data_IF_645477320467
#
_entry.id   IF_645477320467
#
_cell.length_a   1.000
_cell.length_b   1.000
_cell.length_c   1.000
_cell.angle_alpha   90.00
_cell.angle_beta   90.00
_cell.angle_gamma   90.00
#
_symmetry.space_group_name_H-M   'P 1'
#
loop_
_entity.id
_entity.type
_entity.pdbx_description
1 polymer ?
#
# COMPACT_ATOMS: atom_id res chain seq x y z
N UNK A 1 35.97 -2.91 -11.32
CA UNK A 1 35.27 -3.37 -11.56
C UNK A 1 34.14 -3.24 -10.20
N UNK A 2 32.68 -2.62 -10.98
CA UNK A 2 32.18 -2.23 -9.46
C UNK A 2 31.45 -3.65 -8.93
N UNK A 3 31.40 -3.17 -7.61
CA UNK A 3 30.67 -4.65 -6.58
C UNK A 3 29.25 -4.35 -7.22
N UNK A 4 28.46 -5.34 -7.24
CA UNK A 4 26.72 -5.61 -7.65
C UNK A 4 26.21 -5.02 -5.89
N UNK A 5 25.61 -4.31 -6.09
CA UNK A 5 25.33 -3.49 -4.66
C UNK A 5 23.72 -4.73 -4.64
N UNK A 6 24.32 -5.79 -3.76
CA UNK A 6 22.64 -6.30 -3.55
C UNK A 6 21.88 -5.61 -2.61
N UNK A 7 20.77 -5.28 -3.18
CA UNK A 7 19.67 -4.59 -2.76
C UNK A 7 19.19 -5.60 -1.13
N UNK A 8 19.52 -5.05 0.02
CA UNK A 8 18.70 -5.74 1.06
C UNK A 8 16.85 -6.04 0.58
N UNK A 9 16.47 -7.26 0.91
CA UNK A 9 15.53 -7.25 0.78
C UNK A 9 14.16 -5.98 1.41
N UNK A 10 13.06 -6.08 0.97
CA UNK A 10 12.06 -4.82 1.67
C UNK A 10 11.74 -5.77 3.26
N UNK A 11 11.57 -5.29 3.97
CA UNK A 11 11.13 -5.77 5.34
C UNK A 11 10.26 -6.60 5.14
N UNK A 12 9.26 -6.51 4.58
CA UNK A 12 7.77 -8.03 4.48
C UNK A 12 8.40 -9.19 3.59
N UNK A 13 9.54 -9.11 2.54
CA UNK A 13 10.30 -9.78 2.00
C UNK A 13 10.89 -11.01 2.95
N UNK A 14 11.98 -10.28 3.85
CA UNK A 14 12.49 -10.57 4.40
C UNK A 14 12.33 -11.28 5.83
N UNK A 15 10.71 -10.70 6.35
CA UNK A 15 10.09 -11.68 7.61
C UNK A 15 8.97 -12.27 6.52
N UNK A 16 8.84 -12.47 5.52
CA UNK A 16 8.07 -13.58 4.72
C UNK A 16 8.87 -14.42 4.76
N UNK A 17 9.92 -14.25 4.03
CA UNK A 17 11.76 -15.39 4.20
C UNK A 17 11.44 -16.22 5.64
N UNK A 18 11.81 -15.91 6.37
CA UNK A 18 11.91 -16.26 7.80
C UNK A 18 10.92 -17.06 8.48
N UNK A 19 9.85 -16.63 7.84
CA UNK A 19 8.46 -17.19 8.55
C UNK A 19 8.13 -18.09 7.23
N UNK A 20 9.07 -18.61 6.28
CA UNK A 20 8.62 -19.73 5.50
C UNK A 20 7.11 -19.50 4.22
N UNK A 21 7.14 -18.06 4.04
CA UNK A 21 6.03 -17.75 3.45
C UNK A 21 6.16 -17.83 2.54
N UNK A 22 5.16 -17.93 1.56
CA UNK A 22 5.28 -17.83 -0.52
C UNK A 22 4.84 -16.26 -0.52
N UNK A 23 6.31 -16.19 -1.21
CA UNK A 23 6.81 -14.72 -1.87
C UNK A 23 6.78 -14.38 -3.08
N UNK A 24 5.44 -13.79 -3.97
CA UNK A 24 5.53 -13.13 -5.84
C UNK A 24 6.19 -11.98 -5.24
N UNK A 25 7.21 -12.33 -6.55
CA UNK A 25 7.67 -11.28 -7.11
C UNK A 25 7.02 -10.41 -8.15
N UNK A 26 7.08 -8.97 -7.86
CA UNK A 26 6.15 -8.49 -9.21
C UNK A 26 7.06 -8.10 -10.24
N UNK A 27 7.34 -8.60 -11.26
CA UNK A 27 8.34 -8.64 -12.35
C UNK A 27 8.93 -6.98 -12.62
N UNK A 28 9.76 -6.95 -13.15
CA UNK A 28 10.50 -5.93 -14.02
C UNK A 28 10.23 -5.14 -14.99
N UNK A 29 9.46 -5.82 -15.87
CA UNK A 29 8.52 -4.84 -16.77
C UNK A 29 7.16 -4.70 -16.60
N UNK A 30 6.46 -4.65 -15.12
CA UNK A 30 5.50 -4.44 -14.42
C UNK A 30 5.77 -2.70 -14.76
N UNK A 31 6.82 -2.30 -14.52
CA UNK A 31 6.83 -0.66 -14.02
C UNK A 31 6.95 0.35 -15.14
N UNK A 32 6.14 0.17 -16.36
CA UNK A 32 5.91 0.94 -17.40
C UNK A 32 4.65 0.66 -18.12
N UNK A 33 3.38 1.57 -18.29
CA UNK A 33 2.42 1.92 -19.17
C UNK A 33 3.04 3.24 -19.66
N UNK A 34 3.33 3.31 -21.00
CA UNK A 34 3.83 4.09 -21.62
C UNK A 34 3.02 5.36 -21.75
N UNK A 35 3.70 6.26 -21.09
CA UNK A 35 3.03 7.87 -21.34
C UNK A 35 3.07 8.08 -22.87
N UNK A 36 2.98 7.43 -23.69
CA UNK A 36 3.03 7.86 -24.66
C UNK A 36 1.55 9.19 -24.82
N UNK A 37 2.04 10.61 -24.69
CA UNK A 37 1.99 11.74 -24.86
C UNK A 37 2.61 12.94 -23.59
N UNK A 38 3.52 12.86 -24.34
CA UNK A 38 4.40 14.34 -23.31
C UNK A 38 4.36 15.38 -24.17
N UNK A 39 3.48 15.91 -23.40
CA UNK A 39 3.65 18.12 -22.95
C UNK A 39 4.52 17.71 -21.62
N UNK A 40 5.34 18.44 -21.51
CA UNK A 40 6.82 18.68 -20.79
C UNK A 40 6.49 18.69 -19.22
N UNK A 41 4.83 19.57 -18.90
CA UNK A 41 4.35 19.05 -17.30
C UNK A 41 3.90 18.01 -17.03
N UNK A 42 3.91 16.92 -18.17
CA UNK A 42 3.53 15.38 -17.39
C UNK A 42 4.82 14.65 -17.06
N UNK A 43 5.72 15.02 -16.59
CA UNK A 43 6.70 13.80 -16.36
C UNK A 43 6.89 13.42 -14.87
N UNK A 44 5.99 13.71 -14.45
CA UNK A 44 5.77 13.38 -12.73
C UNK A 44 5.09 11.73 -12.43
N UNK A 45 4.02 11.46 -13.63
CA UNK A 45 3.00 10.22 -13.03
C UNK A 45 3.31 9.26 -13.34
N UNK A 46 4.45 8.79 -13.39
CA UNK A 46 4.82 6.60 -14.03
C UNK A 46 3.86 6.36 -12.48
N UNK A 47 3.03 5.73 -12.76
CA UNK A 47 2.03 4.66 -12.09
C UNK A 47 2.37 3.05 -12.23
N UNK A 48 3.32 2.82 -10.82
CA UNK A 48 3.34 1.64 -11.47
C UNK A 48 2.35 0.22 -11.32
N UNK A 49 1.86 -0.31 -12.02
CA UNK A 49 0.64 -0.73 -12.44
C UNK A 49 0.45 -1.96 -12.82
N UNK A 50 -0.04 -3.28 -11.40
CA UNK A 50 -0.51 -4.92 -12.27
C UNK A 50 -1.25 -4.91 -13.19
N UNK A 51 -1.56 -4.00 -14.26
CA UNK A 51 -2.54 -4.38 -15.22
C UNK A 51 -2.04 -5.99 -15.95
N UNK A 52 -0.77 -5.91 -16.20
CA UNK A 52 -0.87 -7.50 -16.61
C UNK A 52 0.21 -8.26 -16.18
N UNK A 53 -0.32 -8.50 -14.89
CA UNK A 53 0.12 -9.18 -13.46
C UNK A 53 -0.62 -10.21 -13.45
N UNK A 54 -0.20 -11.31 -13.70
CA UNK A 54 -1.66 -12.34 -13.29
C UNK A 54 -1.17 -12.56 -11.91
N UNK A 55 -2.74 -13.34 -11.54
CA UNK A 55 -3.17 -13.35 -10.13
C UNK A 55 -1.96 -14.79 -10.06
N UNK A 56 -0.82 -14.71 -9.02
CA UNK A 56 -0.19 -15.51 -8.36
C UNK A 56 -0.59 -16.91 -8.02
N UNK A 57 0.05 -18.62 -8.71
CA UNK A 57 -0.60 -19.01 -8.24
C UNK A 57 -0.42 -20.03 -7.01
N UNK A 58 -1.43 -20.47 -6.34
CA UNK A 58 -2.10 -20.48 -5.49
C UNK A 58 -2.78 -22.00 -5.16
N UNK A 59 -2.20 -22.68 -4.00
CA UNK A 59 -2.90 -24.25 -3.93
C UNK A 59 -4.55 -24.16 -3.30
N UNK A 60 -4.90 -22.91 -2.75
CA UNK A 60 -6.57 -22.80 -2.52
C UNK A 60 -6.24 -21.42 -3.16
N UNK A 61 -7.42 -21.34 -3.60
CA UNK A 61 -8.24 -19.80 -3.61
C UNK A 61 -7.97 -18.77 -2.49
N UNK A 62 -7.97 -17.55 -2.88
CA UNK A 62 -7.80 -16.09 -1.16
C UNK A 62 -8.97 -16.08 -1.28
N UNK A 63 -9.61 -15.55 -0.36
CA UNK A 63 -10.68 -15.06 0.27
C UNK A 63 -10.82 -13.79 0.55
N UNK A 64 -9.91 -13.09 0.71
CA UNK A 64 -9.70 -11.53 1.28
C UNK A 64 -8.02 -11.32 0.57
N UNK A 65 -7.81 -10.03 -0.24
CA UNK A 65 -6.68 -9.45 -0.45
C UNK A 65 -6.33 -8.40 0.70
N UNK A 66 -5.36 -8.32 1.70
CA UNK A 66 -4.92 -7.13 2.72
C UNK A 66 -3.57 -6.24 2.01
N UNK A 67 -4.06 -5.05 2.02
CA UNK A 67 -2.90 -4.37 1.55
C UNK A 67 -2.45 -3.05 2.08
N UNK A 68 -1.62 -3.64 2.59
CA UNK A 68 -0.94 -1.97 3.31
C UNK A 68 0.79 -1.58 2.38
N UNK A 69 0.43 -0.27 2.22
CA UNK A 69 1.73 0.65 1.94
C UNK A 69 2.29 -0.23 0.78
N UNK A 70 2.00 -0.81 -0.31
CA UNK A 70 2.31 -1.29 -1.35
C UNK A 70 2.77 -1.16 -2.30
N UNK A 71 2.36 0.16 -2.72
CA UNK A 71 2.77 0.93 -3.81
C UNK A 71 2.49 0.79 -5.15
N UNK A 72 1.58 -0.02 -5.85
CA UNK A 72 1.13 -0.41 -6.72
C UNK A 72 -0.29 -0.33 -6.89
N UNK A 73 -0.90 0.09 -7.89
CA UNK A 73 -2.25 -0.49 -8.35
C UNK A 73 -2.41 -1.07 -8.76
N UNK A 74 -3.56 -1.94 -7.61
CA UNK A 74 -4.76 -3.11 -7.81
C UNK A 74 -5.49 -3.41 -8.71
N UNK A 75 -5.44 -3.92 -10.20
CA UNK A 75 -6.11 -3.78 -11.19
C UNK A 75 -7.59 -5.04 -10.72
N UNK A 76 -8.70 -4.77 -11.53
CA UNK A 76 -10.18 -5.14 -10.93
C UNK A 76 -9.62 -6.75 -11.45
N UNK A 77 -9.16 -7.39 -12.35
CA UNK A 77 -9.03 -8.44 -12.94
C UNK A 77 -8.32 -9.28 -11.51
N UNK A 78 -7.37 -8.61 -11.03
CA UNK A 78 -6.99 -9.15 -9.75
C UNK A 78 -7.47 -9.35 -8.74
N UNK A 79 -8.81 -7.97 -8.01
CA UNK A 79 -9.70 -8.12 -7.00
C UNK A 79 -10.92 -9.26 -7.93
N UNK A 80 -11.15 -9.20 -8.54
CA UNK A 80 -12.13 -10.61 -9.34
C UNK A 80 -11.56 -12.37 -8.82
N UNK A 81 -10.16 -12.45 -8.49
CA UNK A 81 -9.80 -13.62 -7.77
C UNK A 81 -10.02 -13.93 -6.42
N UNK A 82 -10.60 -12.68 -5.63
CA UNK A 82 -10.60 -12.51 -3.97
C UNK A 82 -11.96 -12.40 -3.71
N UNK A 83 -13.11 -13.96 -3.06
CA UNK A 83 -14.37 -13.41 -2.73
C UNK A 83 -14.89 -12.38 -2.21
N UNK A 84 -13.90 -11.70 -1.15
CA UNK A 84 -14.30 -10.76 -0.60
C UNK A 84 -13.41 -9.58 -0.90
N UNK A 85 -13.49 -9.42 -2.17
CA UNK A 85 -11.96 -8.26 -2.38
C UNK A 85 -11.09 -8.02 -1.84
N UNK A 86 -10.56 -6.70 -1.50
CA UNK A 86 -9.52 -6.44 -0.87
C UNK A 86 -9.69 -5.48 -0.39
N UNK A 87 -9.13 -5.47 1.43
CA UNK A 87 -9.34 -4.22 2.11
C UNK A 87 -8.00 -3.42 2.22
N UNK A 88 -7.41 -2.19 2.45
CA UNK A 88 -6.31 -1.37 2.57
C UNK A 88 -6.47 -0.79 3.50
N UNK A 89 -5.27 -0.96 4.38
CA UNK A 89 -5.27 -0.24 5.56
C UNK A 89 -4.22 1.35 5.25
N UNK A 90 -5.08 2.18 5.56
CA UNK A 90 -4.59 3.41 5.08
C UNK A 90 -4.44 4.30 6.49
N UNK A 91 -3.02 5.08 6.89
CA UNK A 91 -2.54 5.58 8.12
C UNK A 91 -2.68 6.70 8.25
N UNK A 92 -4.59 7.10 7.92
CA UNK A 92 -5.37 8.31 8.45
C UNK A 92 -6.84 7.94 8.89
N UNK A 93 -7.29 8.96 8.87
CA UNK A 93 -9.18 8.34 9.35
C UNK A 93 -9.57 9.33 7.51
N UNK A 94 -10.25 8.35 6.73
CA UNK A 94 -11.10 8.66 5.94
C UNK A 94 -12.30 9.66 6.24
N UNK A 95 -12.72 10.65 5.44
CA UNK A 95 -12.22 11.12 3.81
C UNK A 95 -11.03 11.98 4.11
N UNK A 96 -10.94 12.47 5.16
CA UNK A 96 -9.84 14.02 5.54
C UNK A 96 -8.68 14.06 4.76
N UNK A 97 -8.36 12.88 4.55
CA UNK A 97 -6.41 12.69 4.19
C UNK A 97 -6.26 11.19 2.86
N UNK A 98 -6.12 11.55 2.04
CA UNK A 98 -6.46 10.51 0.94
C UNK A 98 -4.96 9.76 0.41
N UNK A 99 -4.47 10.63 0.95
CA UNK A 99 -2.28 10.04 0.93
C UNK A 99 -1.81 10.23 2.16
N UNK A 100 -0.76 9.01 2.06
CA UNK A 100 0.41 9.29 3.34
C UNK A 100 0.57 10.11 3.71
N UNK A 101 0.20 10.59 4.87
CA UNK A 101 1.67 11.67 5.84
C UNK A 101 1.43 10.80 7.31
N UNK A 102 2.88 10.46 6.82
CA UNK A 102 3.81 9.97 8.38
C UNK A 102 4.76 11.22 8.68
N UNK A 103 4.52 12.21 9.01
CA UNK A 103 5.69 13.43 9.45
C UNK A 103 6.05 12.36 10.54
N UNK A 104 7.10 12.33 10.89
CA UNK A 104 8.10 12.25 12.58
C UNK A 104 7.70 13.44 13.07
N UNK A 105 6.27 13.07 13.11
CA UNK A 105 5.75 14.09 14.52
C UNK A 105 6.02 13.58 15.78
N UNK A 106 7.24 13.78 16.24
CA UNK A 106 7.17 13.76 17.75
C UNK A 106 6.12 14.29 17.89
N UNK A 107 4.94 13.51 18.98
CA UNK A 107 3.97 14.54 19.47
C UNK A 107 4.42 15.60 20.07
N UNK A 108 4.29 16.72 20.64
CA UNK A 108 4.88 17.88 21.15
C UNK A 108 4.70 17.37 22.28
N UNK A 109 4.09 16.77 23.12
CA UNK A 109 3.45 16.14 24.26
C UNK A 109 3.85 14.47 24.67
N UNK A 110 4.42 13.87 23.69
CA UNK A 110 4.72 12.66 23.68
C UNK A 110 5.88 12.09 23.25
N UNK A 111 6.98 11.54 23.69
CA UNK A 111 7.94 10.47 23.25
C UNK A 111 7.85 9.61 22.23
N UNK A 112 6.86 9.27 21.52
CA UNK A 112 6.56 8.01 21.24
C UNK A 112 6.70 8.80 19.62
N UNK A 113 7.03 7.57 18.44
CA UNK A 113 7.06 8.06 16.79
C UNK A 113 5.76 7.74 16.77
N UNK A 114 5.11 8.68 15.98
CA UNK A 114 3.57 8.79 15.83
C UNK A 114 3.59 7.28 14.43
N UNK A 115 4.45 6.87 14.07
CA UNK A 115 4.82 5.81 12.81
C UNK A 115 3.89 4.54 13.78
N UNK A 116 5.17 4.14 14.95
CA UNK A 116 5.18 2.90 15.33
C UNK A 116 3.84 2.98 16.11
N UNK A 117 3.01 4.05 16.63
CA UNK A 117 1.79 4.05 17.29
C UNK A 117 1.09 4.16 16.01
N UNK A 118 0.72 4.42 15.16
CA UNK A 118 -0.29 3.91 14.34
C UNK A 118 0.35 2.76 13.64
N UNK A 119 1.49 1.75 13.73
CA UNK A 119 1.68 0.61 12.73
C UNK A 119 1.13 -0.75 13.81
N UNK A 120 1.07 -0.34 15.14
CA UNK A 120 0.34 -1.29 16.32
C UNK A 120 -1.16 -1.01 16.12
N UNK A 121 -1.77 0.03 16.62
CA UNK A 121 -2.98 0.36 16.21
C UNK A 121 -3.72 -0.40 14.81
N UNK A 122 -2.80 0.10 13.90
CA UNK A 122 -2.86 -0.02 12.38
C UNK A 122 -3.12 -1.87 12.16
N UNK A 123 -2.91 -2.49 12.85
CA UNK A 123 -2.00 -4.01 12.91
C UNK A 123 -3.45 -5.06 13.64
N UNK A 124 -3.70 -4.03 14.60
CA UNK A 124 -5.00 -4.86 15.46
C UNK A 124 -6.56 -4.36 14.33
N UNK A 125 -6.58 -2.93 14.06
CA UNK A 125 -7.56 -3.00 13.16
C UNK A 125 -7.75 -3.59 12.28
N UNK A 126 -6.44 -4.16 11.56
CA UNK A 126 -6.83 -5.19 10.23
C UNK A 126 -7.24 -6.56 10.91
N UNK A 127 -6.87 -6.88 11.47
CA UNK A 127 -6.98 -8.15 12.65
C UNK A 127 -8.52 -7.99 12.95
N UNK A 128 -9.64 -7.12 13.68
CA UNK A 128 -10.49 -6.81 14.10
C UNK A 128 -11.79 -6.87 12.81
N UNK A 129 -10.90 -6.34 11.92
CA UNK A 129 -11.61 -6.45 10.20
C UNK A 129 -11.82 -7.49 9.95
N UNK A 130 -10.88 -8.59 9.94
CA UNK A 130 -10.43 -9.75 9.59
C UNK A 130 -11.96 -10.82 10.09
N UNK A 131 -11.74 -10.65 11.80
CA UNK A 131 -12.46 -11.52 12.52
C UNK A 131 -13.91 -11.53 12.29
N UNK A 132 -14.62 -10.17 11.68
CA UNK A 132 -16.01 -9.82 11.56
C UNK A 132 -16.36 -9.44 10.54
N UNK A 133 -15.97 -9.96 9.15
CA UNK A 133 -15.72 -9.12 7.77
C UNK A 133 -17.08 -8.92 7.43
N UNK A 134 -18.01 -9.70 7.64
CA UNK A 134 -18.94 -9.41 7.10
C UNK A 134 -20.01 -8.50 7.57
N UNK A 135 -19.88 -8.36 8.95
CA UNK A 135 -20.87 -7.00 9.66
C UNK A 135 -20.02 -5.85 9.82
N UNK A 136 -18.30 -5.79 9.50
CA UNK A 136 -17.81 -4.84 9.10
C UNK A 136 -18.43 -4.14 7.72
N UNK A 137 -18.50 -5.19 7.02
CA UNK A 137 -19.11 -4.95 5.28
C UNK A 137 -20.73 -4.66 5.23
N UNK A 138 -21.32 -4.99 6.27
CA UNK A 138 -22.38 -4.36 6.58
C UNK A 138 -22.50 -2.53 6.88
N UNK A 139 -21.64 -2.31 7.60
CA UNK A 139 -21.92 -1.14 8.17
C UNK A 139 -20.76 -0.05 7.59
N UNK A 140 -20.16 -0.15 6.40
CA UNK A 140 -19.27 -0.15 5.73
C UNK A 140 -19.75 1.13 5.30
N UNK A 141 -18.95 2.71 5.50
CA UNK A 141 -19.18 3.95 4.92
C UNK A 141 -19.09 4.48 3.60
N UNK A 142 -19.89 5.27 2.82
CA UNK A 142 -19.30 5.12 1.70
C UNK A 142 -19.03 6.78 1.84
N UNK A 143 -18.01 7.21 1.07
CA UNK A 143 -16.37 8.07 2.00
C UNK A 143 -18.00 9.17 0.91
N UNK A 144 -17.34 10.80 1.75
CA UNK A 144 -17.98 11.47 1.22
C UNK A 144 -16.69 12.58 0.15
N UNK A 145 -16.73 12.39 -0.66
CA UNK A 145 -15.77 12.99 -1.93
C UNK A 145 -16.02 14.30 -1.76
N UNK A 146 -16.81 15.11 -1.45
CA UNK A 146 -16.73 16.76 -1.38
C UNK A 146 -15.98 17.39 0.13
N UNK A 147 -15.39 16.40 0.56
CA UNK A 147 -14.96 17.01 1.73
C UNK A 147 -12.93 16.59 1.81
N UNK A 148 -12.98 15.74 0.96
CA UNK A 148 -11.61 14.92 0.71
C UNK A 148 -10.58 15.59 0.04
N UNK A 149 -9.53 15.65 1.02
CA UNK A 149 -8.30 16.49 1.30
C UNK A 149 -7.12 15.21 1.30
N UNK A 150 -6.33 15.91 0.07
CA UNK A 150 -4.85 15.40 -0.31
C UNK A 150 -3.80 15.63 0.40
N UNK A 151 -2.75 14.85 0.72
CA UNK A 151 -1.43 15.31 1.65
C UNK A 151 -0.68 15.23 0.18
N UNK A 152 0.07 16.41 0.53
CA UNK A 152 1.82 16.97 -0.58
C UNK A 152 1.97 15.80 -0.15
N UNK A 153 2.85 14.94 -1.06
CA UNK A 153 4.63 14.64 -0.77
C UNK A 153 5.59 14.69 -0.70
N UNK A 154 6.17 14.60 0.52
CA UNK A 154 7.18 15.41 1.65
C UNK A 154 8.05 15.27 0.44
N UNK A 155 8.81 16.53 -0.21
CA UNK A 155 9.68 16.45 -0.49
C UNK A 155 10.72 16.73 0.46
N UNK A 156 12.32 15.87 -0.46
CA UNK A 156 13.50 15.96 0.07
C UNK A 156 14.06 17.21 0.06
N UNK A 157 14.09 18.26 1.15
CA UNK A 157 14.92 19.22 0.91
C UNK A 157 16.28 18.72 0.97
N UNK A 158 17.02 19.28 0.02
CA UNK A 158 18.19 19.09 0.59
C UNK A 158 18.90 19.72 1.34
N UNK A 159 18.66 19.23 2.56
CA UNK A 159 20.02 19.65 3.42
C UNK A 159 20.86 20.25 2.93
N UNK A 160 21.59 21.54 2.71
CA UNK A 160 22.86 21.95 2.07
C UNK A 160 23.85 21.68 3.75
#
# INVERSE_FOLDING_TARGET
MGKARHKAPVPVKAFALEHNLVVHHIPDNVYAIHSLHITSECYHRRRKSLKDWAMPPSAAPFDIGVVVSFGYFIHPHMLANVKHGAINMHPSLLPKVQYIIIEYTTHPTHNYSLSAHLAEEGAECVVQVLQDLDEKKKHAVVQDHAVASTAPKIKREVER
#
